data_IF_939357232119
#
_entry.id   IF_939357232119
#
_cell.length_a   1.000
_cell.length_b   1.000
_cell.length_c   1.000
_cell.angle_alpha   90.00
_cell.angle_beta   90.00
_cell.angle_gamma   90.00
#
_symmetry.space_group_name_H-M   'P 1'
#
loop_
_entity.id
_entity.type
_entity.pdbx_description
1 polymer ?
#
# COMPACT_ATOMS: atom_id res chain seq x y z
N UNK A 1 26.68 -8.12 -12.22
CA UNK A 1 25.70 -7.66 -11.30
C UNK A 1 24.38 -8.13 -12.03
N UNK A 2 23.47 -8.28 -11.43
CA UNK A 2 22.10 -8.68 -12.54
C UNK A 2 21.22 -6.96 -12.33
N UNK A 3 20.87 -6.75 -13.50
CA UNK A 3 20.20 -4.77 -13.54
C UNK A 3 19.07 -5.23 -12.92
N UNK A 4 19.07 -4.37 -12.11
CA UNK A 4 17.54 -4.31 -11.70
C UNK A 4 17.01 -3.38 -12.06
N UNK A 5 16.71 -3.72 -13.16
CA UNK A 5 15.51 -2.97 -13.97
C UNK A 5 14.26 -2.29 -13.31
N UNK A 6 14.46 -0.90 -12.94
CA UNK A 6 12.93 -0.31 -11.88
C UNK A 6 12.13 0.46 -12.84
N UNK A 7 10.94 0.44 -12.56
CA UNK A 7 9.94 1.40 -13.41
C UNK A 7 10.09 2.53 -12.21
N UNK A 8 10.24 3.69 -12.79
CA UNK A 8 9.99 4.69 -12.18
C UNK A 8 8.53 5.60 -12.24
N UNK A 9 7.81 5.61 -11.09
CA UNK A 9 6.62 6.71 -10.80
C UNK A 9 7.25 8.15 -10.39
N UNK A 10 6.40 9.52 -11.15
CA UNK A 10 6.49 10.42 -10.70
C UNK A 10 5.28 10.97 -10.07
N UNK A 11 5.86 11.15 -8.74
CA UNK A 11 4.69 11.23 -7.59
C UNK A 11 5.15 12.73 -6.78
N UNK A 12 4.28 13.57 -6.58
CA UNK A 12 4.21 14.96 -6.68
C UNK A 12 4.25 15.18 -4.92
N UNK A 13 4.46 14.13 -4.43
CA UNK A 13 4.58 14.27 -2.75
C UNK A 13 6.48 13.72 -2.58
N UNK A 14 6.54 12.96 -3.16
CA UNK A 14 7.94 12.11 -2.96
C UNK A 14 8.92 12.27 -4.69
N UNK A 15 8.41 12.86 -5.09
CA UNK A 15 9.24 12.83 -6.41
C UNK A 15 9.19 11.51 -6.95
N UNK A 16 10.87 10.89 -7.44
CA UNK A 16 10.59 9.80 -8.40
C UNK A 16 10.33 8.41 -7.06
N UNK A 17 9.79 7.45 -7.01
CA UNK A 17 8.98 6.59 -6.41
C UNK A 17 9.82 5.04 -7.54
N UNK A 18 10.89 4.77 -6.98
CA UNK A 18 11.43 3.06 -7.95
C UNK A 18 10.83 2.01 -7.68
N UNK A 19 10.24 1.76 -8.15
CA UNK A 19 9.86 0.31 -7.91
C UNK A 19 10.40 -1.08 -8.66
N UNK A 20 10.90 -1.88 -7.82
CA UNK A 20 11.30 -3.02 -8.46
C UNK A 20 10.86 -3.80 -9.57
N UNK A 21 11.65 -4.35 -10.55
CA UNK A 21 10.48 -5.09 -11.49
C UNK A 21 10.55 -6.52 -11.17
N UNK A 22 9.66 -7.13 -10.87
CA UNK A 22 9.27 -8.14 -10.01
C UNK A 22 7.33 -8.55 -10.04
N UNK A 23 7.67 -9.01 -8.88
CA UNK A 23 6.13 -9.02 -8.15
C UNK A 23 5.71 -7.87 -7.46
N UNK A 24 5.75 -6.94 -7.55
CA UNK A 24 5.59 -5.77 -7.41
C UNK A 24 4.85 -5.25 -8.54
N UNK A 25 5.90 -4.78 -9.04
CA UNK A 25 5.29 -4.52 -10.53
C UNK A 25 3.91 -4.88 -11.30
N UNK A 26 4.01 -6.43 -11.14
CA UNK A 26 3.06 -7.19 -11.35
C UNK A 26 1.65 -7.04 -11.03
N UNK A 27 1.73 -7.08 -9.78
CA UNK A 27 0.75 -6.52 -9.04
C UNK A 27 0.25 -5.18 -9.45
N UNK A 28 1.34 -3.89 -9.53
CA UNK A 28 0.99 -2.65 -9.70
C UNK A 28 0.23 -2.73 -11.16
N UNK A 29 0.59 -3.86 -11.90
CA UNK A 29 0.15 -3.54 -13.70
C UNK A 29 -0.92 -4.20 -13.51
N UNK A 30 -1.56 -5.03 -12.32
CA UNK A 30 -2.95 -5.93 -12.68
C UNK A 30 -4.38 -5.37 -12.29
N UNK A 31 -5.32 -5.53 -13.30
CA UNK A 31 -6.53 -5.05 -13.18
C UNK A 31 -6.96 -4.30 -12.16
N UNK A 32 -7.12 -5.02 -10.91
CA UNK A 32 -7.88 -4.62 -9.77
C UNK A 32 -7.30 -4.01 -9.18
N UNK A 33 -5.54 -3.66 -8.76
CA UNK A 33 -4.55 -2.70 -8.61
C UNK A 33 -5.05 -1.46 -9.22
N UNK A 34 -5.06 -1.48 -10.88
CA UNK A 34 -5.12 -0.59 -11.64
C UNK A 34 -6.29 0.57 -11.54
N UNK A 35 -7.73 -0.41 -11.04
CA UNK A 35 -8.74 0.08 -10.96
C UNK A 35 -8.54 1.66 -9.69
N UNK A 36 -7.70 1.23 -8.39
CA UNK A 36 -7.70 2.37 -7.58
C UNK A 36 -7.22 3.61 -8.18
N UNK A 37 -6.87 3.70 -9.62
CA UNK A 37 -6.75 5.26 -10.23
C UNK A 37 -8.25 5.82 -10.16
N UNK A 38 -8.91 5.17 -10.14
CA UNK A 38 -10.27 5.48 -10.32
C UNK A 38 -11.15 5.74 -9.21
N UNK A 39 -10.48 5.72 -8.01
CA UNK A 39 -10.78 5.60 -6.21
C UNK A 39 -10.29 6.97 -5.68
N UNK A 40 -10.51 8.34 -5.69
CA UNK A 40 -10.35 9.18 -4.60
C UNK A 40 -9.82 8.40 -3.23
N UNK A 41 -8.63 9.12 -2.76
CA UNK A 41 -8.35 8.42 -1.59
C UNK A 41 -9.12 9.64 -0.59
N UNK A 42 -9.88 10.34 -0.52
CA UNK A 42 -10.76 11.10 0.44
C UNK A 42 -12.01 11.61 0.35
N UNK A 43 -12.52 10.74 -0.91
CA UNK A 43 -13.53 10.34 -0.96
C UNK A 43 -14.83 11.65 -1.98
N UNK A 44 -15.32 12.08 -0.91
CA UNK A 44 -15.96 13.32 -1.40
C UNK A 44 -15.32 14.27 -0.92
N UNK A 45 -14.15 14.79 0.13
CA UNK A 45 -13.34 16.03 0.22
C UNK A 45 -13.30 16.77 -0.97
N UNK A 46 -13.56 16.73 -2.45
CA UNK A 46 -12.42 17.30 -3.11
C UNK A 46 -13.91 18.50 -3.51
N UNK A 47 -14.88 18.36 -3.01
CA UNK A 47 -16.27 19.07 -3.02
C UNK A 47 -16.05 20.64 -2.15
N UNK A 48 -15.51 20.15 -1.18
CA UNK A 48 -14.90 21.36 0.06
C UNK A 48 -13.39 21.29 -0.58
N UNK A 49 -12.60 20.56 -0.73
CA UNK A 49 -11.15 21.23 -0.95
C UNK A 49 -10.72 20.31 -2.15
N UNK A 50 -10.76 21.62 -3.07
CA UNK A 50 -10.77 21.27 -4.72
C UNK A 50 -9.32 20.55 -5.24
N UNK A 51 -8.98 20.89 -4.59
CA UNK A 51 -7.29 19.56 -4.77
C UNK A 51 -7.24 18.47 -4.23
N UNK A 52 -8.13 18.29 -3.90
CA UNK A 52 -8.01 16.59 -3.00
C UNK A 52 -8.64 15.89 -4.27
N UNK A 53 -7.41 15.32 -5.21
CA UNK A 53 -8.23 14.72 -6.34
C UNK A 53 -7.07 13.64 -6.25
N UNK A 54 -6.28 13.08 -5.38
CA UNK A 54 -5.44 12.32 -5.42
C UNK A 54 -6.24 11.00 -5.15
N UNK A 55 -5.62 9.83 -5.71
CA UNK A 55 -6.61 8.76 -5.73
C UNK A 55 -5.96 7.38 -4.34
N UNK A 56 -6.63 6.72 -4.63
CA UNK A 56 -5.95 5.16 -3.34
C UNK A 56 -4.43 4.77 -4.27
N UNK A 57 -4.17 5.06 -5.61
CA UNK A 57 -3.13 4.52 -6.72
C UNK A 57 -2.02 5.33 -6.06
N UNK A 58 -2.35 6.59 -5.61
CA UNK A 58 -1.28 7.59 -5.63
C UNK A 58 -0.76 7.46 -3.86
N UNK A 59 -1.31 6.81 -3.22
CA UNK A 59 -1.29 6.58 -1.94
C UNK A 59 -0.71 5.06 -1.43
N UNK A 60 -0.90 4.18 -1.79
CA UNK A 60 -0.93 2.46 -2.21
C UNK A 60 0.75 2.65 -2.50
N UNK A 61 0.98 3.28 -3.36
CA UNK A 61 2.59 3.81 -4.47
C UNK A 61 3.81 4.59 -3.66
N UNK A 62 2.98 6.02 -2.52
CA UNK A 62 3.57 6.67 -1.06
C UNK A 62 3.82 5.55 -0.02
N UNK A 63 2.80 4.91 0.01
CA UNK A 63 3.16 4.04 1.35
C UNK A 63 3.98 3.07 0.47
N UNK A 64 3.99 2.40 -0.39
CA UNK A 64 5.27 1.63 -0.99
C UNK A 64 6.33 2.11 -0.50
N UNK A 65 6.45 3.10 -1.12
CA UNK A 65 8.49 4.37 -1.30
C UNK A 65 8.56 4.61 0.46
N UNK A 66 7.88 4.38 0.98
CA UNK A 66 7.87 4.89 2.84
C UNK A 66 8.30 3.36 3.13
N UNK A 67 7.60 2.85 3.07
CA UNK A 67 8.08 0.80 3.44
C UNK A 67 9.29 0.31 3.14
N UNK A 68 9.78 0.46 1.65
CA UNK A 68 11.08 0.71 1.34
C UNK A 68 12.41 1.54 1.70
N UNK A 69 11.99 2.78 2.17
CA UNK A 69 13.08 3.57 3.18
C UNK A 69 12.91 3.01 4.52
N UNK A 70 11.86 2.69 5.07
CA UNK A 70 11.44 2.45 6.81
C UNK A 70 12.61 0.66 6.40
N UNK A 71 12.49 -0.17 5.93
CA UNK A 71 13.09 -1.32 5.88
C UNK A 71 14.86 -1.13 5.57
N UNK A 72 15.00 -0.26 4.82
CA UNK A 72 16.70 0.35 4.05
C UNK A 72 17.26 1.00 6.03
N UNK A 73 16.03 1.55 6.36
CA UNK A 73 16.19 2.04 7.69
C UNK A 73 16.56 1.35 8.74
N UNK A 74 15.53 0.43 8.95
CA UNK A 74 16.24 0.04 10.00
C UNK A 74 16.89 -1.37 9.47
N UNK A 75 17.24 -1.82 8.42
CA UNK A 75 18.53 -2.91 8.41
C UNK A 75 19.79 -2.06 8.05
N UNK A 76 20.42 -0.71 8.49
CA UNK A 76 20.98 -0.15 8.59
C UNK A 76 21.65 0.13 10.19
N UNK A 77 20.15 -0.29 11.01
CA UNK A 77 20.11 -0.11 12.25
C UNK A 77 20.35 -1.70 12.75
N UNK A 78 21.20 -2.64 11.91
CA UNK A 78 21.50 -3.64 12.01
C UNK A 78 20.29 -4.78 12.68
N UNK A 79 19.05 -4.32 12.30
CA UNK A 79 17.37 -5.34 12.35
C UNK A 79 17.61 -5.70 11.16
N UNK A 80 17.67 -7.61 11.57
CA UNK A 80 17.70 -8.50 10.44
C UNK A 80 15.96 -8.49 9.83
N UNK A 81 16.30 -8.13 8.58
CA UNK A 81 15.25 -8.27 7.67
C UNK A 81 15.53 -9.16 6.44
N UNK A 82 14.90 -10.19 6.10
CA UNK A 82 15.44 -11.24 4.81
C UNK A 82 14.68 -10.40 3.58
N UNK A 83 15.12 -10.72 2.93
CA UNK A 83 14.46 -10.39 1.01
C UNK A 83 13.30 -10.78 1.24
N UNK A 84 12.88 -12.15 1.79
CA UNK A 84 11.55 -12.79 1.64
C UNK A 84 10.83 -11.80 2.40
N UNK A 85 11.16 -11.44 3.64
CA UNK A 85 10.10 -10.50 4.88
C UNK A 85 9.87 -9.40 3.93
N UNK A 86 11.02 -8.98 3.68
CA UNK A 86 11.09 -6.97 3.17
C UNK A 86 9.93 -6.98 1.22
N UNK A 87 10.23 -8.08 0.43
CA UNK A 87 9.48 -8.32 -0.21
C UNK A 87 7.91 -8.82 -0.18
N UNK A 88 7.42 -9.45 1.07
CA UNK A 88 6.46 -9.50 1.92
C UNK A 88 5.78 -8.33 2.18
N UNK A 89 6.36 -7.80 3.13
CA UNK A 89 6.07 -6.49 3.90
C UNK A 89 5.57 -5.27 2.68
N UNK A 90 6.51 -5.42 1.77
CA UNK A 90 6.23 -4.03 0.50
C UNK A 90 4.62 -4.52 -0.45
N UNK A 91 4.52 -5.87 -0.35
CA UNK A 91 3.26 -6.63 -0.71
C UNK A 91 2.22 -6.09 -0.14
N UNK A 92 2.11 -6.72 1.49
CA UNK A 92 0.97 -6.09 2.16
C UNK A 92 0.57 -4.42 2.66
N UNK A 93 2.11 -3.37 2.71
CA UNK A 93 1.90 -2.23 2.38
C UNK A 93 1.10 -1.78 0.67
N UNK A 94 1.53 -2.32 -0.19
CA UNK A 94 1.04 -2.19 -1.71
C UNK A 94 -0.44 -2.64 -1.53
N UNK A 95 -0.94 -3.71 -1.24
CA UNK A 95 -2.12 -4.16 -1.25
C UNK A 95 -3.11 -3.46 -0.11
N UNK A 96 -2.92 -2.94 0.80
CA UNK A 96 -3.72 -3.18 1.98
C UNK A 96 -4.97 -2.29 1.66
N UNK A 97 -5.13 -1.37 1.07
CA UNK A 97 -6.04 -0.64 0.30
C UNK A 97 -7.16 -1.34 -1.10
N UNK A 98 -6.34 -2.58 -1.24
CA UNK A 98 -7.31 -2.74 -2.33
C UNK A 98 -8.16 -3.10 -2.32
N UNK A 99 -9.34 -3.54 -1.14
CA UNK A 99 -10.31 -3.28 -1.06
C UNK A 99 -11.47 -2.58 -1.05
N UNK A 100 -10.70 -1.53 -0.73
CA UNK A 100 -11.56 -0.29 -1.67
C UNK A 100 -12.36 0.21 -2.60
N UNK A 101 -13.75 0.44 -2.27
CA UNK A 101 -14.44 0.99 -3.21
C UNK A 101 -14.90 2.46 -3.47
N UNK A 102 -15.29 2.83 -4.53
CA UNK A 102 -15.83 4.20 -5.10
C UNK A 102 -16.60 5.05 -3.61
N UNK A 103 -15.77 5.86 -3.10
CA UNK A 103 -16.16 7.10 -2.33
C UNK A 103 -15.71 6.90 -0.89
N UNK A 104 -14.98 5.60 -0.58
CA UNK A 104 -14.18 5.35 0.23
C UNK A 104 -14.98 4.38 1.62
N UNK A 105 -14.88 4.95 2.70
CA UNK A 105 -15.73 4.76 4.01
C UNK A 105 -17.18 5.63 4.06
N UNK A 106 -17.03 6.52 2.76
CA UNK A 106 -18.34 7.11 3.07
C UNK A 106 -20.11 6.18 2.76
N UNK A 107 -19.45 4.57 1.85
CA UNK A 107 -20.28 4.01 1.36
C UNK A 107 -20.22 2.41 2.37
N UNK A 108 -19.52 2.66 3.02
CA UNK A 108 -18.47 1.08 3.73
C UNK A 108 -20.02 0.80 4.48
N UNK A 109 -21.31 1.67 5.07
CA UNK A 109 -22.01 1.03 6.18
C UNK A 109 -23.87 1.43 5.27
N UNK A 110 -23.62 2.26 4.18
CA UNK A 110 -24.79 2.57 3.58
C UNK A 110 -24.86 1.88 2.17
N UNK A 111 -24.46 1.25 1.77
CA UNK A 111 -24.22 0.45 0.25
C UNK A 111 -23.69 -1.03 0.43
N UNK A 112 -22.95 -1.19 1.14
CA UNK A 112 -22.15 -2.80 1.55
C UNK A 112 -21.67 -2.99 2.98
N UNK A 113 -21.97 -3.71 3.74
CA UNK A 113 -21.66 -4.22 4.62
C UNK A 113 -21.04 -5.16 5.08
N UNK A 114 -19.48 -4.73 4.06
CA UNK A 114 -18.01 -5.15 4.52
C UNK A 114 -16.99 -4.22 4.84
N UNK A 115 -16.19 -4.44 5.28
CA UNK A 115 -15.08 -4.03 6.06
C UNK A 115 -13.72 -3.95 4.55
N UNK A 116 -13.53 -2.69 4.54
CA UNK A 116 -12.88 -2.43 3.26
C UNK A 116 -11.46 -3.97 3.68
N UNK A 117 -10.96 -3.92 5.06
CA UNK A 117 -9.94 -4.73 5.34
C UNK A 117 -10.39 -6.10 4.48
N UNK A 118 -11.46 -6.96 5.33
CA UNK A 118 -12.14 -8.04 4.73
C UNK A 118 -11.84 -8.42 3.01
N UNK A 119 -12.71 -7.16 2.41
CA UNK A 119 -12.27 -7.22 1.12
C UNK A 119 -11.00 -7.06 0.71
N UNK A 120 -10.16 -6.64 1.39
CA UNK A 120 -7.87 -6.60 0.76
C UNK A 120 -7.72 -7.88 1.35
N UNK A 121 -7.83 -8.78 2.35
CA UNK A 121 -7.44 -10.06 2.30
C UNK A 121 -8.60 -10.91 1.18
N UNK A 122 -9.48 -10.80 1.11
CA UNK A 122 -10.03 -11.80 -0.28
C UNK A 122 -8.88 -11.92 -1.50
N UNK A 123 -9.21 -10.41 -1.79
CA UNK A 123 -8.50 -9.82 -3.20
C UNK A 123 -6.50 -10.64 -2.91
N UNK A 124 -6.18 -9.95 -2.09
CA UNK A 124 -4.96 -10.74 -1.88
C UNK A 124 -4.52 -12.00 -1.70
N UNK A 125 -6.22 -13.02 -1.61
CA UNK A 125 -6.08 -14.25 -1.34
C UNK A 125 -6.39 -15.60 -2.51
N UNK A 126 -7.21 -14.71 -3.37
CA UNK A 126 -7.83 -14.47 -5.14
C UNK A 126 -6.28 -14.00 -5.75
N UNK A 127 -5.35 -12.83 -5.20
CA UNK A 127 -4.34 -13.05 -6.10
C UNK A 127 -2.87 -14.40 -5.62
N UNK A 128 -2.96 -14.77 -4.30
CA UNK A 128 -2.03 -15.48 -3.78
C UNK A 128 -2.40 -16.62 -4.84
N UNK A 129 -3.42 -16.86 -5.09
CA UNK A 129 -3.37 -18.21 -6.01
C UNK A 129 -3.21 -18.40 -7.47
N UNK A 130 -3.23 -17.07 -8.11
CA UNK A 130 -2.88 -16.60 -9.29
C UNK A 130 -1.26 -16.78 -9.38
N UNK A 131 -0.91 -15.65 -8.44
CA UNK A 131 0.68 -15.46 -8.42
C UNK A 131 1.30 -16.88 -7.66
N UNK A 132 0.66 -18.05 -8.02
CA UNK A 132 0.97 -19.81 -7.07
C UNK A 132 1.85 -19.23 -5.32
N UNK A 133 1.08 -19.31 -4.85
CA UNK A 133 1.35 -19.08 -3.27
C UNK A 133 2.62 -17.80 -3.11
N UNK A 134 2.88 -16.56 -3.87
CA UNK A 134 4.01 -16.28 -3.52
C UNK A 134 3.39 -14.85 -2.75
N UNK A 135 2.05 -14.36 -2.54
CA UNK A 135 1.72 -13.37 -1.60
C UNK A 135 1.59 -14.36 0.10
N UNK A 136 2.05 -15.64 0.29
CA UNK A 136 1.38 -16.08 1.58
C UNK A 136 1.76 -15.38 2.87
N UNK A 137 3.14 -15.02 2.40
CA UNK A 137 4.04 -13.92 3.75
C UNK A 137 3.36 -13.24 4.02
N UNK A 138 3.11 -12.23 2.78
CA UNK A 138 2.30 -10.95 2.97
C UNK A 138 1.27 -10.61 3.38
N UNK A 139 0.19 -11.87 3.13
CA UNK A 139 -1.05 -12.07 3.68
C UNK A 139 -0.76 -12.37 5.03
N UNK A 140 0.02 -13.60 5.35
CA UNK A 140 0.60 -13.73 7.16
C UNK A 140 0.58 -12.11 7.76
N UNK A 141 1.85 -11.35 7.12
CA UNK A 141 2.04 -10.09 8.03
C UNK A 141 1.09 -9.08 7.75
N UNK A 142 0.55 -8.93 7.21
CA UNK A 142 -1.21 -7.85 6.56
C UNK A 142 -1.99 -8.76 8.03
N UNK A 143 -2.60 -9.94 8.19
CA UNK A 143 -3.53 -10.40 9.06
C UNK A 143 -3.07 -10.14 10.67
N UNK A 144 -1.72 -9.87 10.76
CA UNK A 144 -1.30 -10.21 12.37
C UNK A 144 -0.72 -12.03 12.17
N UNK A 145 -0.64 -12.20 11.60
CA UNK A 145 -0.10 -14.19 11.95
C UNK A 145 1.19 -14.29 11.74
N UNK A 146 1.98 -13.60 11.01
CA UNK A 146 3.97 -13.84 11.34
C UNK A 146 4.27 -13.49 12.73
N UNK A 147 3.96 -13.80 13.09
CA UNK A 147 4.81 -14.06 15.12
C UNK A 147 5.93 -13.94 15.49
N UNK A 148 7.02 -14.35 14.18
CA UNK A 148 8.53 -14.15 14.20
C UNK A 148 8.74 -12.60 14.34
N UNK A 149 8.43 -11.89 13.66
CA UNK A 149 8.60 -10.46 13.78
C UNK A 149 7.34 -9.14 13.99
N UNK A 150 6.56 -8.93 14.72
CA UNK A 150 5.35 -8.40 14.75
C UNK A 150 5.90 -7.20 14.54
N UNK A 151 6.82 -6.69 14.70
CA UNK A 151 6.95 -5.30 14.24
C UNK A 151 6.71 -4.72 12.61
N UNK A 152 6.92 -6.44 11.87
CA UNK A 152 6.36 -6.22 10.36
C UNK A 152 5.25 -5.93 10.25
N UNK A 153 4.88 -6.25 10.90
CA UNK A 153 2.88 -6.02 10.82
C UNK A 153 2.58 -4.71 11.23
N UNK A 154 3.16 -4.06 12.10
CA UNK A 154 2.91 -2.84 12.67
C UNK A 154 3.53 -1.80 12.04
N UNK A 155 4.18 -2.29 10.82
CA UNK A 155 5.01 -1.04 9.66
C UNK A 155 3.73 -1.13 8.73
N UNK A 156 2.96 -1.61 8.36
CA UNK A 156 1.67 -1.86 7.61
C UNK A 156 0.33 -1.42 8.35
N UNK A 157 0.36 -1.74 9.51
CA UNK A 157 -0.83 -1.74 10.67
C UNK A 157 -0.84 -1.19 12.10
N UNK A 158 0.15 0.06 12.36
CA UNK A 158 0.01 0.25 13.79
C UNK A 158 -0.43 1.73 14.26
N UNK A 159 0.28 2.10 14.91
CA UNK A 159 0.41 3.86 15.65
C UNK A 159 0.78 4.41 14.62
N UNK A 160 2.02 4.23 14.15
CA UNK A 160 2.57 5.24 13.39
C UNK A 160 3.42 3.87 12.15
N UNK A 161 2.73 3.76 11.36
CA UNK A 161 2.41 2.70 10.36
C UNK A 161 2.64 3.90 8.90
N UNK A 162 3.36 3.17 8.14
CA UNK A 162 3.79 3.73 6.19
C UNK A 162 2.27 4.25 5.60
N UNK A 163 1.39 3.27 5.87
CA UNK A 163 -0.23 4.00 5.59
C UNK A 163 -0.78 5.22 6.37
N UNK A 164 -0.39 6.06 7.60
CA UNK A 164 -0.39 6.68 8.01
C UNK A 164 0.39 7.63 7.88
N UNK A 165 1.67 7.44 7.45
CA UNK A 165 2.85 8.25 7.04
C UNK A 165 2.47 8.94 5.83
N UNK A 166 1.87 8.42 4.85
CA UNK A 166 1.64 8.89 3.66
C UNK A 166 0.52 9.50 3.24
N UNK A 167 -0.20 9.23 3.99
CA UNK A 167 -2.27 9.69 3.99
C UNK A 167 -2.15 10.69 4.39
N UNK A 168 -1.35 11.02 6.00
CA UNK A 168 -1.29 12.43 6.57
C UNK A 168 -0.21 13.40 5.65
N UNK A 169 0.83 13.01 4.95
CA UNK A 169 1.06 13.87 4.32
C UNK A 169 0.79 14.28 2.92
N UNK A 170 0.17 13.49 1.91
CA UNK A 170 -0.05 13.49 0.48
C UNK A 170 -1.95 14.41 1.12
N UNK A 171 -2.78 13.74 1.83
CA UNK A 171 -3.58 14.68 2.29
C UNK A 171 -3.42 16.17 2.42
N UNK A 172 -2.83 16.45 3.12
CA UNK A 172 -1.97 17.97 3.62
C UNK A 172 -1.64 18.67 2.25
N UNK A 173 -1.12 17.49 1.49
CA UNK A 173 -0.61 18.56 0.37
C UNK A 173 -1.35 18.83 -0.42
N UNK A 174 -2.06 17.72 -0.95
CA UNK A 174 -3.19 18.01 -2.16
C UNK A 174 -4.41 18.73 -1.59
N UNK A 175 -4.71 18.71 -0.11
CA UNK A 175 -5.96 19.68 0.22
C UNK A 175 -5.30 21.03 0.99
N UNK A 176 -4.21 21.69 1.11
CA UNK A 176 -3.70 22.80 1.20
C UNK A 176 -3.69 22.90 3.12
N UNK A 177 -4.21 22.14 3.92
CA UNK A 177 -4.26 21.71 5.21
C UNK A 177 -3.35 21.38 5.95
N UNK A 178 -2.55 21.91 6.43
CA UNK A 178 -1.25 21.54 7.21
C UNK A 178 -1.53 21.48 8.36
#
# INVERSE_FOLDING_TARGET
>A
MPSTKQKIFNDPVYGFIAVPKGILLQLIDHPWFQRLRRIRQTGLAHYVYPGALHTRFHHALGALHLMQLAIETLRFKDTVITEEEAEAVCIAILLHDIGHGPYSHALEHTIVDFHHETLSSMFMETLNLEFNGRLTLAIAIFSDQYHEKPFLHQLVSGQLDMDRMDYLNRDSFFTGVS
#
